data_IF_548855648059
#
_entry.id   IF_548855648059
#
_cell.length_a   1.000
_cell.length_b   1.000
_cell.length_c   1.000
_cell.angle_alpha   90.00
_cell.angle_beta   90.00
_cell.angle_gamma   90.00
#
_symmetry.space_group_name_H-M   'P 1'
#
loop_
_entity.id
_entity.type
_entity.pdbx_description
1 polymer ?
#
# COMPACT_ATOMS: atom_id res chain seq x y z
N UNK A 1 -7.75 -17.54 -3.30
CA UNK A 1 -6.31 -19.19 -3.72
C UNK A 1 -5.56 -18.17 -4.60
N UNK A 2 -5.88 -18.50 -6.23
CA UNK A 2 -5.02 -17.66 -7.02
C UNK A 2 -4.51 -16.29 -6.91
N UNK A 3 -4.85 -15.45 -6.22
CA UNK A 3 -4.81 -14.08 -5.99
C UNK A 3 -3.50 -13.76 -4.61
N UNK A 4 -3.82 -14.89 -3.80
CA UNK A 4 -2.36 -14.73 -2.89
C UNK A 4 -1.66 -15.49 -2.94
N UNK A 5 -1.25 -15.82 -4.35
CA UNK A 5 -0.29 -16.19 -5.19
C UNK A 5 0.18 -15.14 -5.95
N UNK A 6 -0.19 -14.26 -6.51
CA UNK A 6 -0.17 -13.09 -7.48
C UNK A 6 0.10 -11.56 -6.89
N UNK A 7 1.51 -11.14 -6.53
CA UNK A 7 1.89 -9.72 -6.20
C UNK A 7 0.89 -9.41 -6.67
N UNK A 8 0.34 -8.96 -7.99
CA UNK A 8 -0.63 -7.57 -8.40
C UNK A 8 -1.57 -7.36 -7.90
N UNK A 9 -2.19 -8.69 -7.32
CA UNK A 9 -3.21 -9.04 -7.03
C UNK A 9 -3.09 -8.84 -5.42
N UNK A 10 -2.44 -9.44 -4.67
CA UNK A 10 -1.89 -8.66 -3.13
C UNK A 10 -2.00 -6.97 -3.48
N UNK A 11 -1.32 -6.42 -4.51
CA UNK A 11 -1.57 -4.70 -4.45
C UNK A 11 -2.73 -4.34 -4.42
N UNK A 12 -3.72 -4.71 -5.22
CA UNK A 12 -4.66 -5.13 -5.05
C UNK A 12 -5.19 -4.54 -4.06
N UNK A 13 -5.35 -5.93 -3.33
CA UNK A 13 -5.88 -6.06 -1.64
C UNK A 13 -5.61 -4.56 -0.69
N UNK A 14 -4.06 -5.05 -1.14
CA UNK A 14 -3.68 -3.38 -0.40
C UNK A 14 -4.32 -2.13 -0.43
N UNK A 15 -4.61 -1.87 -1.55
CA UNK A 15 -5.05 -0.28 -2.19
C UNK A 15 -6.39 -0.51 -1.27
N UNK A 16 -7.34 -1.47 -1.76
CA UNK A 16 -8.63 -1.91 -1.52
C UNK A 16 -8.79 -1.77 -0.02
N UNK A 17 -8.40 -2.34 0.69
CA UNK A 17 -8.39 -2.65 2.27
C UNK A 17 -8.13 -1.03 2.69
N UNK A 18 -7.00 -0.93 1.90
CA UNK A 18 -7.20 1.25 3.09
C UNK A 18 -8.12 2.23 2.23
N UNK A 19 -8.69 1.79 1.47
CA UNK A 19 -10.18 2.45 1.03
C UNK A 19 -11.20 2.09 1.62
N UNK A 20 -11.12 1.02 1.98
CA UNK A 20 -12.60 0.33 2.13
C UNK A 20 -12.37 0.60 4.45
N UNK A 21 -11.16 1.06 5.06
CA UNK A 21 -10.81 0.88 6.01
C UNK A 21 -11.16 -0.52 6.79
N UNK A 22 -10.48 -1.18 5.95
CA UNK A 22 -10.76 -2.83 6.21
C UNK A 22 -9.11 -3.39 6.85
N UNK A 23 -9.36 -3.10 8.58
CA UNK A 23 -8.20 -3.55 9.52
C UNK A 23 -7.65 -5.07 9.33
N UNK A 24 -8.91 -5.54 9.39
CA UNK A 24 -8.25 -7.55 9.20
C UNK A 24 -7.82 -7.48 8.05
N UNK A 25 -7.98 -7.10 6.66
CA UNK A 25 -7.94 -7.54 5.52
C UNK A 25 -6.22 -6.31 4.87
N UNK A 26 -5.90 -5.55 6.19
CA UNK A 26 -4.85 -4.79 5.78
C UNK A 26 -3.67 -5.56 6.49
N UNK A 27 -4.19 -6.49 7.75
CA UNK A 27 -3.36 -7.18 8.44
C UNK A 27 -2.82 -8.13 7.72
N UNK A 28 -3.85 -8.76 6.89
CA UNK A 28 -3.27 -10.02 6.16
C UNK A 28 -2.50 -9.75 5.18
N UNK A 29 -2.54 -8.78 4.83
CA UNK A 29 -1.56 -8.37 3.38
C UNK A 29 -0.10 -7.48 4.04
N UNK A 30 -0.23 -7.21 4.81
CA UNK A 30 0.53 -6.49 5.32
C UNK A 30 2.23 -7.78 6.12
N UNK A 31 3.36 -7.64 5.95
CA UNK A 31 4.16 -8.73 6.34
C UNK A 31 4.23 -7.67 7.83
N UNK A 32 4.88 -9.06 8.66
CA UNK A 32 4.77 -8.52 9.89
C UNK A 32 6.10 -7.50 10.40
N UNK A 33 7.15 -7.56 9.54
CA UNK A 33 8.34 -6.02 9.64
C UNK A 33 8.01 -5.11 8.59
N UNK A 34 7.05 -5.23 7.99
CA UNK A 34 6.35 -4.01 7.08
C UNK A 34 7.40 -2.40 7.33
N UNK A 35 7.39 -1.84 6.59
CA UNK A 35 7.75 -0.26 6.98
C UNK A 35 7.11 0.37 5.21
N UNK A 36 6.28 1.42 5.88
CA UNK A 36 6.04 2.35 4.96
C UNK A 36 6.20 3.70 5.03
N UNK A 37 7.00 4.47 3.85
CA UNK A 37 7.36 5.69 3.74
C UNK A 37 6.35 6.49 3.14
N UNK A 38 5.98 7.48 4.27
CA UNK A 38 4.62 8.50 3.39
C UNK A 38 5.33 9.26 2.76
N UNK A 39 4.79 9.60 1.77
CA UNK A 39 4.70 10.26 0.31
C UNK A 39 4.54 12.05 0.29
N UNK A 40 3.90 11.92 1.41
CA UNK A 40 3.71 13.46 1.65
C UNK A 40 4.96 13.98 2.72
N UNK A 41 4.73 13.24 3.98
CA UNK A 41 5.98 13.49 5.05
C UNK A 41 7.48 13.08 5.00
N UNK A 42 7.30 11.93 4.39
CA UNK A 42 8.41 11.04 4.24
C UNK A 42 8.65 10.47 5.70
N UNK A 43 7.95 10.49 6.42
CA UNK A 43 7.44 9.68 7.63
C UNK A 43 7.62 8.31 7.82
N UNK A 44 8.34 7.80 8.39
CA UNK A 44 8.63 6.13 8.17
C UNK A 44 7.48 5.53 9.19
N UNK A 45 6.47 4.62 8.90
CA UNK A 45 5.61 3.95 9.65
C UNK A 45 5.34 2.62 9.57
N UNK A 46 5.93 1.84 10.90
CA UNK A 46 5.35 0.68 10.71
C UNK A 46 3.96 -0.37 10.57
N UNK A 47 4.04 -1.19 10.40
CA UNK A 47 2.32 -1.73 10.47
C UNK A 47 1.44 -1.76 11.72
N UNK A 48 2.31 -1.57 12.74
CA UNK A 48 0.96 -1.47 14.26
C UNK A 48 0.39 -0.24 13.95
N UNK A 49 1.63 0.84 13.60
CA UNK A 49 0.93 2.76 13.40
C UNK A 49 0.08 2.53 11.60
N UNK A 50 0.32 1.86 10.89
CA UNK A 50 -0.26 2.38 9.93
C UNK A 50 -2.26 1.52 10.15
N UNK A 51 -1.91 0.56 10.73
CA UNK A 51 -3.26 -0.39 11.10
C UNK A 51 -3.97 0.82 12.15
N UNK A 52 -3.05 1.27 13.26
CA UNK A 52 -3.86 2.40 14.28
C UNK A 52 -5.01 3.24 13.96
N UNK A 53 -3.93 3.89 12.36
CA UNK A 53 -4.41 5.08 12.09
C UNK A 53 -5.14 4.87 11.03
N UNK A 54 -5.70 3.43 10.35
CA UNK A 54 -6.31 3.53 9.61
C UNK A 54 -7.65 2.82 10.28
N UNK A 55 -7.52 2.19 11.27
CA UNK A 55 -8.37 1.28 12.40
C UNK A 55 -9.25 3.05 12.51
N UNK A 56 -8.73 4.16 13.21
CA UNK A 56 -9.24 5.09 14.09
C UNK A 56 -10.01 5.89 13.13
N UNK A 57 -9.94 5.65 11.97
CA UNK A 57 -10.50 6.29 10.90
C UNK A 57 -10.07 7.78 11.07
N UNK A 58 -8.65 8.02 11.02
CA UNK A 58 -7.66 9.60 11.38
C UNK A 58 -7.27 9.42 9.61
N UNK A 59 -6.87 8.28 9.12
CA UNK A 59 -6.59 8.18 7.82
C UNK A 59 -7.69 7.47 7.02
N UNK A 60 -8.12 8.38 6.27
CA UNK A 60 -9.30 7.53 5.40
C UNK A 60 -8.58 8.08 3.51
N UNK A 61 -8.56 7.06 2.84
CA UNK A 61 -8.92 7.48 1.76
C UNK A 61 -10.18 7.00 0.83
N UNK A 62 -10.34 7.75 -0.13
CA UNK A 62 -11.71 8.12 -0.47
C UNK A 62 -11.62 7.08 -2.32
N UNK A 63 -10.19 7.24 -2.55
CA UNK A 63 -10.03 6.40 -4.06
C UNK A 63 -8.81 6.38 -4.12
N UNK A 64 -7.96 5.30 -4.30
CA UNK A 64 -6.10 5.02 -4.96
C UNK A 64 -6.63 4.38 -5.69
N UNK A 65 -6.51 5.03 -7.06
CA UNK A 65 -6.46 4.59 -8.97
C UNK A 65 -4.89 4.35 -9.37
N UNK A 66 -4.40 2.83 -9.16
CA UNK A 66 -3.68 2.75 -9.79
C UNK A 66 -3.05 2.39 -11.29
N UNK A 67 -2.08 2.88 -11.54
CA UNK A 67 -1.78 2.67 -13.15
C UNK A 67 -0.76 2.29 -13.09
N UNK A 68 0.04 1.35 -14.32
CA UNK A 68 0.76 1.20 -15.21
C UNK A 68 1.88 0.57 -14.28
N UNK A 69 1.36 -0.61 -13.39
CA UNK A 69 1.96 -1.26 -12.71
C UNK A 69 2.35 -2.54 -13.23
N UNK A 70 4.12 -2.31 -12.69
CA UNK A 70 4.56 -3.42 -12.89
C UNK A 70 5.47 -4.77 -11.99
N UNK A 71 5.44 -5.79 -12.30
CA UNK A 71 6.18 -6.64 -11.33
C UNK A 71 7.39 -6.96 -11.83
N UNK A 72 8.69 -7.76 -11.06
CA UNK A 72 9.68 -8.17 -11.85
C UNK A 72 9.93 -8.84 -10.38
N UNK A 73 9.94 -10.41 -10.41
CA UNK A 73 10.07 -11.12 -9.86
C UNK A 73 11.82 -11.53 -9.25
N UNK A 74 12.12 -11.99 -8.02
CA UNK A 74 13.47 -12.27 -7.74
C UNK A 74 13.13 -13.38 -6.57
N UNK A 75 13.34 -14.33 -7.01
CA UNK A 75 12.53 -15.87 -6.11
C UNK A 75 11.88 -15.78 -5.47
N UNK A 76 11.11 -15.63 -3.97
CA UNK A 76 10.71 -15.35 -3.26
C UNK A 76 10.13 -13.84 -3.14
N UNK A 77 10.87 -13.04 -3.68
CA UNK A 77 10.67 -11.67 -3.65
C UNK A 77 10.42 -10.93 -5.17
N UNK A 78 8.94 -10.37 -4.98
CA UNK A 78 8.42 -9.34 -6.26
C UNK A 78 8.82 -8.11 -5.61
N UNK A 79 9.25 -7.12 -6.63
CA UNK A 79 9.17 -5.63 -6.80
C UNK A 79 8.08 -4.92 -7.31
N UNK A 80 6.91 -4.16 -7.75
CA UNK A 80 6.48 -3.63 -8.09
C UNK A 80 6.02 -2.20 -7.91
N UNK A 81 6.03 -1.68 -9.38
CA UNK A 81 6.77 -0.40 -9.44
C UNK A 81 4.94 0.37 -10.24
N UNK A 82 4.88 1.43 -9.85
CA UNK A 82 3.62 1.82 -10.91
C UNK A 82 3.34 3.17 -10.27
N UNK A 83 2.20 3.69 -10.49
CA UNK A 83 1.76 5.35 -10.33
C UNK A 83 0.44 5.47 -9.66
N UNK A 84 0.22 5.98 -8.57
CA UNK A 84 -1.00 5.99 -7.94
C UNK A 84 -1.63 7.90 -8.48
N UNK A 85 -2.78 8.02 -8.39
CA UNK A 85 -3.59 9.05 -7.92
C UNK A 85 -4.31 8.42 -6.74
N UNK A 86 -4.67 9.10 -5.71
CA UNK A 86 -5.28 9.02 -4.50
C UNK A 86 -5.69 9.97 -3.71
N UNK A 87 -7.00 10.11 -3.35
CA UNK A 87 -7.65 11.18 -2.36
C UNK A 87 -8.11 10.63 -1.53
N UNK A 88 -8.10 11.57 -0.01
CA UNK A 88 -8.87 10.97 1.01
C UNK A 88 -8.57 12.15 2.27
N UNK A 89 -8.41 12.06 3.21
CA UNK A 89 -8.26 13.07 4.49
C UNK A 89 -7.33 12.60 5.46
N UNK A 90 -6.68 13.03 6.28
CA UNK A 90 -6.17 13.10 7.55
C UNK A 90 -7.03 13.96 8.46
N UNK A 91 -7.55 13.55 9.62
CA UNK A 91 -8.31 13.98 10.27
C UNK A 91 -9.35 14.67 9.52
N UNK A 92 -9.30 16.15 9.68
CA UNK A 92 -10.50 16.94 8.78
C UNK A 92 -9.58 17.69 7.72
N UNK A 93 -8.24 17.16 7.46
CA UNK A 93 -7.64 17.91 6.68
C UNK A 93 -7.54 16.95 4.90
N UNK A 94 -8.31 17.38 3.98
CA UNK A 94 -8.35 16.80 2.85
C UNK A 94 -7.00 16.79 2.10
N UNK A 95 -6.49 15.59 1.46
CA UNK A 95 -5.31 15.57 0.65
C UNK A 95 -5.37 14.79 -0.51
N UNK A 96 -5.05 15.51 -1.44
CA UNK A 96 -4.98 14.76 -3.09
C UNK A 96 -3.53 14.57 -3.12
N UNK A 97 -3.30 13.45 -3.99
CA UNK A 97 -1.80 13.55 -4.89
C UNK A 97 -1.38 12.41 -5.82
N UNK A 98 -0.43 12.37 -6.30
CA UNK A 98 -0.26 11.90 -7.48
C UNK A 98 1.27 11.17 -7.32
N UNK A 99 1.38 9.72 -7.49
CA UNK A 99 2.99 9.42 -6.65
C UNK A 99 3.33 8.38 -7.91
N UNK A 100 4.61 8.08 -7.73
CA UNK A 100 5.09 6.84 -8.21
C UNK A 100 6.01 6.04 -7.11
N UNK A 101 5.51 4.47 -7.05
CA UNK A 101 5.85 3.97 -5.80
C UNK A 101 6.57 3.09 -6.47
N UNK A 102 7.47 2.15 -5.19
CA UNK A 102 7.39 0.86 -5.16
C UNK A 102 7.49 0.16 -4.15
N UNK A 103 7.03 -0.86 -4.21
CA UNK A 103 6.23 -2.01 -3.71
C UNK A 103 7.04 -2.83 -3.52
N UNK A 104 7.52 -3.69 -2.19
CA UNK A 104 9.07 -4.97 -2.11
C UNK A 104 7.66 -6.07 -1.58
N UNK A 105 7.21 -6.87 -2.49
CA UNK A 105 6.47 -8.30 -1.37
C UNK A 105 7.32 -9.56 -1.55
N UNK A 106 7.23 -10.09 -0.49
CA UNK A 106 7.53 -11.44 -0.41
C UNK A 106 6.88 -12.82 -0.04
N UNK A 107 7.19 -13.55 -0.51
CA UNK A 107 6.48 -14.72 -0.15
C UNK A 107 6.77 -15.51 0.52
N UNK A 108 5.38 -15.90 1.81
CA UNK A 108 5.56 -16.41 3.02
C UNK A 108 4.17 -17.27 3.16
N UNK A 109 4.88 -18.77 3.37
CA UNK A 109 4.06 -19.13 3.80
C UNK A 109 2.32 -19.11 2.48
N UNK A 110 3.23 -19.69 1.68
CA UNK A 110 1.99 -19.50 0.15
C UNK A 110 1.38 -18.39 0.00
N UNK A 111 1.51 -16.85 0.54
CA UNK A 111 1.36 -15.65 0.35
C UNK A 111 2.41 -14.61 -0.05
N UNK A 112 1.39 -13.64 -0.91
CA UNK A 112 2.36 -12.54 -0.61
C UNK A 112 2.36 -11.44 -0.05
N UNK A 113 3.51 -10.97 0.96
CA UNK A 113 2.81 -10.25 1.76
C UNK A 113 3.81 -8.52 1.47
N UNK A 114 3.36 -7.91 1.37
CA UNK A 114 4.01 -6.38 1.39
C UNK A 114 5.07 -5.95 2.05
N UNK A 115 6.18 -5.70 2.51
CA UNK A 115 6.87 -5.51 3.63
C UNK A 115 7.53 -4.35 3.64
N UNK A 116 7.84 -3.57 2.60
CA UNK A 116 7.97 -2.26 2.35
C UNK A 116 7.48 -1.96 1.02
N UNK A 117 6.90 -0.24 1.65
CA UNK A 117 5.99 0.35 0.34
C UNK A 117 6.85 2.13 0.75
N UNK A 118 6.71 2.12 -0.66
CA UNK A 118 7.45 4.19 -0.84
C UNK A 118 6.88 4.67 -1.97
N UNK A 119 6.38 5.89 -1.76
CA UNK A 119 5.87 6.72 -3.03
C UNK A 119 6.48 8.02 -2.73
N UNK A 120 6.67 8.22 -4.03
CA UNK A 120 7.32 10.09 -4.07
C UNK A 120 6.00 10.58 -4.72
N UNK A 121 5.60 11.74 -4.34
CA UNK A 121 4.81 12.23 -4.61
C UNK A 121 5.31 13.10 -6.01
N UNK A 122 4.35 13.14 -7.70
CA UNK A 122 5.26 14.12 -8.75
C UNK A 122 3.90 14.74 -9.25
N UNK A 123 4.08 15.34 -10.04
CA UNK A 123 2.87 16.67 -10.18
C UNK A 123 1.98 15.79 -11.37
N UNK A 124 0.65 16.11 -11.15
CA UNK A 124 -0.36 15.48 -12.07
C UNK A 124 -0.19 15.80 -13.53
N UNK A 125 -0.33 14.85 -13.77
CA UNK A 125 -0.46 15.07 -15.02
C UNK A 125 -1.64 15.95 -15.85
#
# INVERSE_FOLDING_TARGET
MRDELDPLAAERHFFASLVAGDVGALDRVLGDDFLLIDVMSGTEINKASLLAVVGSGQLKFEAIEPAEARVRFYGGTAVVTGRTQMHGSFGETPFAASSRYTHVFVEQQGRWRLVSAQGTQIAPD
#
